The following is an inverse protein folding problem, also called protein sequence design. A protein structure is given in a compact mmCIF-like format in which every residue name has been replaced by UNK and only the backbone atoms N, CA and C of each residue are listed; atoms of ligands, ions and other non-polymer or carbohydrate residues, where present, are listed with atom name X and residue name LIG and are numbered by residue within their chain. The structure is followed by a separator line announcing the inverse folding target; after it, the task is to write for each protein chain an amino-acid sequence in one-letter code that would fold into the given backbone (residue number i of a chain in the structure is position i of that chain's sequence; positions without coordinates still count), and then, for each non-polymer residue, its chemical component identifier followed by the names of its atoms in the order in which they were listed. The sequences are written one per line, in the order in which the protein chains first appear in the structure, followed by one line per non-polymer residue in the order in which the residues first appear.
data_IF_380229534320
#
_entry.id   IF_380229534320
#
_cell.length_a   1.000
_cell.length_b   1.000
_cell.length_c   1.000
_cell.angle_alpha   90.00
_cell.angle_beta   90.00
_cell.angle_gamma   90.00
#
_symmetry.space_group_name_H-M   'P 1'
#
loop_
_entity.id
_entity.type
_entity.pdbx_description
1 polymer ?
#
# COMPACT_ATOMS: atom_id res chain seq x y z
N UNK A 1 -7.24 -16.96 -8.27
CA UNK A 1 -8.09 -16.72 -7.50
C UNK A 1 -9.49 -17.50 -7.15
N UNK A 2 -9.64 -18.74 -8.16
CA UNK A 2 -10.66 -19.56 -7.94
C UNK A 2 -10.42 -19.99 -6.73
N UNK A 3 -9.56 -20.10 -5.45
CA UNK A 3 -9.31 -21.20 -4.66
C UNK A 3 -10.13 -20.00 -3.26
N UNK A 4 -9.97 -18.92 -3.52
CA UNK A 4 -9.97 -17.84 -2.81
C UNK A 4 -11.51 -16.73 -2.87
N UNK A 5 -12.13 -16.84 -3.93
CA UNK A 5 -12.94 -16.32 -4.36
C UNK A 5 -13.34 -14.68 -4.05
N UNK A 6 -14.05 -14.36 -3.41
CA UNK A 6 -13.91 -12.44 -2.88
C UNK A 6 -14.12 -12.31 -1.19
N UNK A 7 -12.85 -13.32 -1.05
CA UNK A 7 -12.48 -13.07 0.60
C UNK A 7 -11.10 -12.06 -0.02
N UNK A 8 -10.01 -12.21 -0.74
CA UNK A 8 -9.38 -11.66 -1.12
C UNK A 8 -9.55 -10.56 -2.00
N UNK A 9 -8.82 -9.62 -2.22
CA UNK A 9 -8.08 -8.40 -2.88
C UNK A 9 -6.63 -9.17 -3.30
N UNK A 10 -6.02 -9.33 -4.32
CA UNK A 10 -5.27 -10.11 -4.87
C UNK A 10 -5.02 -8.87 -6.23
N UNK A 11 -3.54 -7.92 -5.91
CA UNK A 11 -2.68 -6.81 -6.52
C UNK A 11 -1.65 -7.45 -7.16
N UNK A 12 -0.91 -6.69 -7.94
CA UNK A 12 0.46 -7.28 -8.28
C UNK A 12 1.22 -5.96 -7.47
N UNK A 13 2.95 -6.25 -7.01
CA UNK A 13 3.39 -5.16 -6.51
C UNK A 13 5.02 -5.29 -7.62
N UNK A 14 5.73 -4.52 -7.44
CA UNK A 14 6.86 -3.98 -8.28
C UNK A 14 6.68 -3.68 -9.07
N UNK A 15 5.41 -3.72 -10.00
CA UNK A 15 5.38 -3.20 -11.26
C UNK A 15 5.81 -1.85 -11.44
N UNK A 16 6.94 -1.93 -12.53
CA UNK A 16 7.69 -1.04 -13.21
C UNK A 16 7.09 0.22 -14.41
N UNK A 17 6.88 -0.36 -15.23
CA UNK A 17 6.15 -0.30 -16.46
C UNK A 17 4.92 -0.82 -17.00
N UNK A 18 4.65 -0.63 -17.82
CA UNK A 18 2.79 -0.61 -18.59
C UNK A 18 2.91 -2.27 -19.09
N UNK A 19 4.04 -2.55 -19.79
CA UNK A 19 3.93 -4.01 -20.14
C UNK A 19 3.60 -5.02 -19.00
N UNK A 20 4.39 -4.98 -17.96
CA UNK A 20 4.31 -6.01 -16.78
C UNK A 20 2.83 -5.19 -16.44
N UNK A 21 2.41 -4.09 -16.20
CA UNK A 21 1.31 -3.85 -15.74
C UNK A 21 0.12 -4.57 -16.44
N UNK A 22 0.32 -4.68 -17.78
CA UNK A 22 -0.74 -5.22 -18.68
C UNK A 22 -0.66 -6.51 -18.36
N UNK A 23 0.54 -7.28 -18.38
CA UNK A 23 0.16 -8.63 -18.22
C UNK A 23 -0.12 -9.10 -16.55
N UNK A 24 0.35 -8.65 -15.81
CA UNK A 24 -0.63 -8.62 -14.18
C UNK A 24 -2.35 -8.19 -13.96
N UNK A 25 -2.60 -7.23 -15.15
CA UNK A 25 -4.07 -7.22 -15.47
C UNK A 25 -4.57 -8.49 -16.00
N UNK A 26 -4.13 -8.77 -16.97
CA UNK A 26 -4.52 -10.08 -17.80
C UNK A 26 -4.56 -11.20 -17.07
N UNK A 27 -3.91 -11.20 -16.19
CA UNK A 27 -3.45 -12.37 -15.04
C UNK A 27 -4.26 -12.52 -14.07
N UNK A 28 -5.01 -11.06 -14.25
CA UNK A 28 -6.36 -11.08 -13.01
C UNK A 28 -5.97 -10.08 -11.71
N UNK A 29 -5.09 -9.24 -11.58
CA UNK A 29 -4.93 -8.59 -10.80
C UNK A 29 -6.02 -7.24 -10.53
N UNK A 30 -6.21 -7.32 -9.40
CA UNK A 30 -7.07 -6.02 -9.25
C UNK A 30 -7.10 -5.14 -8.91
N UNK A 31 -5.46 -4.48 -8.53
CA UNK A 31 -4.76 -3.45 -8.31
C UNK A 31 -3.69 -3.34 -8.60
N UNK A 32 -2.72 -2.30 -9.04
CA UNK A 32 -1.13 -2.27 -9.25
C UNK A 32 -0.60 -1.61 -8.51
N UNK A 33 0.38 -2.13 -8.00
CA UNK A 33 1.57 -1.26 -6.92
C UNK A 33 2.82 -0.71 -7.88
N UNK A 34 3.28 0.26 -7.77
CA UNK A 34 4.61 0.36 -7.89
C UNK A 34 5.61 0.68 -7.23
N UNK A 35 6.91 0.87 -6.80
CA UNK A 35 7.95 1.46 -6.31
C UNK A 35 7.63 3.02 -6.31
N UNK A 36 7.71 3.61 -7.80
CA UNK A 36 7.63 4.74 -7.85
C UNK A 36 6.24 5.05 -9.00
N UNK A 37 5.94 6.34 -9.41
CA UNK A 37 5.11 7.22 -10.04
C UNK A 37 5.69 6.47 -11.49
N UNK A 38 5.19 5.64 -12.53
CA UNK A 38 5.36 6.00 -14.02
C UNK A 38 4.02 6.36 -14.37
N UNK A 39 4.37 7.24 -15.75
CA UNK A 39 3.15 7.79 -15.86
C UNK A 39 2.07 6.75 -16.75
N UNK A 40 3.05 5.80 -17.97
CA UNK A 40 2.26 4.90 -18.66
C UNK A 40 1.56 3.51 -18.34
N UNK A 41 1.90 3.54 -16.86
CA UNK A 41 1.53 2.46 -15.97
C UNK A 41 0.11 3.29 -15.65
N UNK A 42 0.49 4.35 -15.21
CA UNK A 42 -1.20 5.53 -14.30
C UNK A 42 -2.31 5.10 -15.85
N UNK A 43 -2.01 5.47 -16.92
CA UNK A 43 -2.28 5.80 -18.33
C UNK A 43 -3.42 4.72 -18.82
N UNK A 44 -2.64 3.58 -18.60
CA UNK A 44 -2.59 1.99 -18.87
C UNK A 44 -3.69 1.04 -17.95
N UNK A 45 -3.72 1.38 -16.37
CA UNK A 45 -4.45 1.31 -15.57
C UNK A 45 -5.99 2.06 -15.58
N UNK A 46 -5.76 3.33 -15.69
CA UNK A 46 -7.28 4.04 -16.03
C UNK A 46 -7.58 3.62 -17.06
N UNK A 47 -7.10 2.92 -18.37
CA UNK A 47 -7.85 2.56 -19.69
C UNK A 47 -8.57 1.06 -18.73
N UNK A 48 -7.95 0.41 -18.58
CA UNK A 48 -8.35 -0.51 -18.22
C UNK A 48 -9.46 -0.69 -16.52
N UNK A 49 -9.53 0.45 -16.25
CA UNK A 49 -10.40 0.53 -14.81
C UNK A 49 -9.85 -0.08 -13.78
N UNK A 50 -8.49 -0.54 -13.67
CA UNK A 50 -7.67 -1.12 -12.68
C UNK A 50 -6.86 -0.21 -11.52
N UNK A 51 -7.29 0.15 -10.14
CA UNK A 51 -6.62 1.01 -9.28
C UNK A 51 -5.15 0.97 -9.48
N UNK A 52 -4.66 2.18 -9.56
CA UNK A 52 -3.14 2.53 -9.24
C UNK A 52 -2.51 2.61 -8.21
N UNK A 53 -1.49 2.31 -7.10
CA UNK A 53 -1.37 2.62 -6.26
C UNK A 53 0.63 2.98 -6.51
N UNK A 54 1.07 3.87 -6.91
CA UNK A 54 2.10 4.39 -7.07
C UNK A 54 2.97 4.76 -5.93
N UNK A 55 4.38 4.67 -5.69
CA UNK A 55 5.18 5.07 -5.16
C UNK A 55 5.14 6.40 -5.08
N UNK A 56 5.16 7.33 -4.17
CA UNK A 56 5.94 8.49 -4.27
C UNK A 56 7.04 8.69 -2.97
N UNK A 57 7.78 9.60 -2.80
CA UNK A 57 8.85 10.52 -1.75
C UNK A 57 8.70 11.48 -1.41
N UNK A 58 8.32 12.34 -2.87
CA UNK A 58 7.87 14.20 -2.91
C UNK A 58 6.87 14.53 -2.77
N UNK A 59 6.49 15.74 -2.80
CA UNK A 59 5.29 16.50 -2.54
C UNK A 59 4.99 16.43 -4.39
N UNK A 60 6.11 16.57 -4.81
CA UNK A 60 6.26 16.57 -6.76
C UNK A 60 5.36 15.81 -7.07
N UNK A 61 6.18 14.20 -6.81
CA UNK A 61 5.60 12.92 -7.71
C UNK A 61 4.48 12.74 -6.80
N UNK A 62 3.95 13.42 -5.78
CA UNK A 62 2.45 13.06 -5.10
C UNK A 62 1.60 14.01 -5.96
N UNK A 63 1.60 15.17 -6.16
CA UNK A 63 0.88 16.16 -7.18
C UNK A 63 0.96 15.20 -8.42
N UNK A 64 1.79 14.74 -9.04
CA UNK A 64 1.60 14.48 -10.17
C UNK A 64 0.93 12.82 -10.77
N UNK A 65 0.98 12.14 -9.41
CA UNK A 65 0.53 10.84 -9.32
C UNK A 65 -1.16 11.10 -9.22
N UNK A 66 -1.36 12.11 -8.52
CA UNK A 66 -3.15 12.58 -8.25
C UNK A 66 -3.51 13.33 -9.50
N UNK A 67 -2.81 13.71 -10.23
CA UNK A 67 -3.17 14.55 -11.69
C UNK A 67 -3.69 13.28 -12.46
N UNK A 68 -2.97 12.31 -12.36
CA UNK A 68 -3.27 11.21 -13.09
C UNK A 68 -4.25 10.02 -12.88
N UNK A 69 -4.92 10.41 -11.44
CA UNK A 69 -6.13 9.90 -11.15
C UNK A 69 -5.98 8.93 -9.93
N UNK A 70 -4.22 8.79 -9.39
CA UNK A 70 -4.05 7.86 -8.31
C UNK A 70 -5.11 8.65 -7.08
N UNK A 71 -6.12 6.97 -6.05
CA UNK A 71 -6.54 6.94 -5.20
C UNK A 71 -5.84 6.97 -4.84
N UNK A 72 -4.57 6.23 -4.45
CA UNK A 72 -3.51 5.91 -2.89
C UNK A 72 -2.68 5.91 -3.38
N UNK A 73 -1.46 7.03 -2.65
CA UNK A 73 -0.09 7.42 -2.86
C UNK A 73 0.48 6.29 -1.53
N UNK A 74 1.54 5.47 -2.69
CA UNK A 74 2.34 4.82 -1.42
C UNK A 74 3.36 6.11 -1.30
N UNK A 75 4.06 5.79 0.49
CA UNK A 75 4.56 6.67 0.87
C UNK A 75 5.98 5.77 0.85
N UNK A 76 6.85 5.29 0.24
CA UNK A 76 8.02 4.51 0.07
C UNK A 76 9.54 5.03 -0.13
N UNK A 77 10.50 4.73 0.24
CA UNK A 77 10.50 3.81 1.83
C UNK A 77 9.75 4.68 2.94
N UNK A 78 8.89 4.03 3.78
CA UNK A 78 8.51 4.92 5.12
C UNK A 78 9.46 4.94 6.29
N UNK A 79 10.36 3.31 6.49
CA UNK A 79 11.15 3.35 7.53
C UNK A 79 11.98 4.19 7.78
N UNK A 80 12.85 4.97 6.49
CA UNK A 80 14.12 6.11 6.68
C UNK A 80 13.16 7.23 7.36
N UNK A 81 11.79 8.01 7.43
CA UNK A 81 11.15 9.10 7.94
C UNK A 81 10.19 8.92 9.07
N UNK A 82 9.83 7.07 9.45
CA UNK A 82 8.61 7.30 10.60
C UNK A 82 7.37 7.66 10.37
N UNK A 83 6.51 7.55 11.35
CA UNK A 83 5.14 8.43 11.25
C UNK A 83 4.78 9.57 10.54
N UNK A 84 5.58 10.30 11.18
CA UNK A 84 5.85 11.84 10.87
C UNK A 84 5.58 12.14 9.49
N UNK A 85 6.05 11.48 8.54
CA UNK A 85 5.76 11.51 6.80
C UNK A 85 4.62 11.92 6.55
N UNK A 86 3.43 10.89 6.93
CA UNK A 86 2.26 10.89 7.00
C UNK A 86 1.83 12.55 6.91
N UNK A 87 1.73 12.94 8.14
CA UNK A 87 1.82 14.64 8.47
C UNK A 87 2.31 15.91 7.83
N UNK A 88 3.55 15.31 7.40
CA UNK A 88 4.26 15.98 6.45
C UNK A 88 3.26 16.15 5.20
N UNK A 89 3.43 14.87 4.93
CA UNK A 89 2.34 14.93 3.58
C UNK A 89 1.04 15.58 3.37
N UNK A 90 0.42 15.47 4.46
CA UNK A 90 -1.14 15.65 4.83
C UNK A 90 -0.81 17.39 5.03
N UNK A 91 -0.33 18.19 5.42
CA UNK A 91 0.06 19.46 5.28
C UNK A 91 -0.16 20.27 4.19
N UNK A 92 0.64 19.93 3.12
CA UNK A 92 0.02 20.81 1.47
C UNK A 92 -0.63 20.20 0.80
N UNK A 93 -0.90 18.59 1.41
CA UNK A 93 -1.70 17.81 0.54
C UNK A 93 -2.83 17.06 1.01
N UNK A 94 -3.60 17.55 2.06
CA UNK A 94 -4.84 16.70 2.56
C UNK A 94 -5.76 16.21 2.20
N UNK A 95 -6.09 16.12 0.54
CA UNK A 95 -6.68 15.25 0.01
C UNK A 95 -6.05 13.99 -0.23
N UNK A 96 -4.83 14.01 -0.13
CA UNK A 96 -4.51 12.84 -0.41
C UNK A 96 -4.48 11.65 0.28
N UNK A 97 -4.52 10.36 -0.19
CA UNK A 97 -4.81 8.96 0.92
C UNK A 97 -3.70 8.25 0.50
N UNK A 98 -2.70 8.03 1.80
CA UNK A 98 -1.79 7.65 2.04
C UNK A 98 -1.47 6.37 2.40
N UNK A 99 -0.82 5.78 2.10
CA UNK A 99 -0.46 4.26 2.79
C UNK A 99 1.11 4.25 2.79
N UNK A 100 1.93 4.69 3.87
CA UNK A 100 3.32 3.97 4.22
C UNK A 100 3.59 2.66 3.86
N UNK A 101 4.76 2.22 3.22
CA UNK A 101 4.90 1.06 3.16
C UNK A 101 7.00 1.02 3.62
N UNK A 102 6.93 -0.35 3.94
CA UNK A 102 8.36 -0.51 4.78
C UNK A 102 8.65 -0.43 6.46
N UNK A 103 9.19 -1.22 6.84
CA UNK A 103 9.36 -1.43 8.92
C UNK A 103 8.23 -1.22 9.03
N UNK A 104 6.84 -1.56 8.60
CA UNK A 104 6.35 -1.67 9.16
C UNK A 104 5.67 -2.87 9.88
N UNK A 105 5.36 -3.22 11.39
CA UNK A 105 5.47 -4.69 12.21
C UNK A 105 4.08 -4.05 12.74
N UNK A 106 3.35 -5.68 13.61
CA UNK A 106 2.35 -4.95 14.60
C UNK A 106 2.69 -4.05 15.76
N UNK A 107 4.02 -4.14 16.27
CA UNK A 107 4.20 -3.07 17.24
C UNK A 107 4.05 -1.64 16.61
N UNK A 108 4.64 -1.28 15.80
CA UNK A 108 4.34 0.13 15.19
C UNK A 108 3.55 0.31 14.35
N UNK A 109 2.67 -0.62 14.00
CA UNK A 109 0.66 -0.22 12.99
C UNK A 109 0.05 0.88 13.61
N UNK A 110 -0.10 0.66 15.49
CA UNK A 110 -0.94 1.67 15.73
C UNK A 110 -0.60 3.27 15.46
N UNK A 111 0.70 3.41 15.34
CA UNK A 111 1.39 4.92 15.49
C UNK A 111 1.32 5.38 13.83
N UNK A 112 1.33 4.65 12.87
CA UNK A 112 0.90 4.42 11.26
C UNK A 112 -0.41 5.56 11.41
N UNK A 113 -1.79 4.45 11.42
CA UNK A 113 -2.36 4.35 11.78
C UNK A 113 -3.46 5.88 12.46
N UNK A 114 -2.49 6.44 13.49
CA UNK A 114 -2.82 7.75 14.19
C UNK A 114 -2.02 8.68 13.32
N UNK A 115 -0.81 8.31 12.82
CA UNK A 115 -0.58 9.48 12.40
C UNK A 115 -1.28 9.97 10.80
N UNK A 116 -2.19 8.71 10.36
CA UNK A 116 -3.14 8.95 9.53
C UNK A 116 -3.35 8.51 7.78
N UNK A 117 -2.52 7.28 8.27
CA UNK A 117 -2.27 6.35 7.22
C UNK A 117 -3.51 5.67 6.96
N UNK A 118 -4.12 5.79 6.01
CA UNK A 118 -5.78 4.92 5.62
C UNK A 118 -5.21 3.38 5.05
N UNK A 119 -3.83 2.93 5.08
CA UNK A 119 -3.56 2.05 4.51
C UNK A 119 -2.27 1.83 4.66
N UNK A 120 -1.75 0.36 5.26
CA UNK A 120 -0.39 0.10 5.80
C UNK A 120 0.04 -1.15 4.40
N UNK A 121 1.10 -0.90 4.15
CA UNK A 121 1.62 -1.60 2.96
C UNK A 121 3.09 -2.91 4.39
N UNK A 122 2.65 -3.63 3.66
CA UNK A 122 3.17 -4.42 4.99
C UNK A 122 4.00 -5.69 4.26
N UNK A 123 5.37 -6.00 4.04
CA UNK A 123 5.64 -6.85 3.45
C UNK A 123 6.48 -8.12 4.41
N UNK A 124 8.07 -8.19 4.34
CA UNK A 124 8.31 -9.17 4.87
C UNK A 124 7.80 -9.35 6.50
N UNK A 125 7.45 -8.73 7.27
CA UNK A 125 7.31 -8.89 8.88
C UNK A 125 6.14 -9.74 8.45
N UNK A 126 5.19 -10.01 7.40
CA UNK A 126 4.04 -10.57 7.22
C UNK A 126 4.57 -11.72 7.31
N UNK A 127 4.99 -11.51 5.89
CA UNK A 127 5.67 -12.95 5.05
C UNK A 127 6.69 -13.73 5.81
N UNK A 128 7.19 -13.29 6.67
CA UNK A 128 8.33 -14.18 7.46
C UNK A 128 8.28 -15.51 7.28
N UNK A 129 7.48 -16.15 8.25
CA UNK A 129 7.00 -17.42 8.02
C UNK A 129 6.74 -18.46 7.33
N UNK A 130 6.30 -17.96 5.78
CA UNK A 130 6.10 -19.03 4.76
C UNK A 130 7.04 -18.93 3.72
N UNK A 131 8.29 -18.52 3.69
CA UNK A 131 9.36 -18.80 3.80
C UNK A 131 10.12 -19.91 4.36
N UNK A 132 9.77 -20.33 5.60
CA UNK A 132 9.41 -21.50 6.20
C UNK A 132 8.70 -22.75 6.24
N UNK A 133 7.50 -22.57 6.19
CA UNK A 133 6.33 -23.15 5.97
C UNK A 133 5.72 -23.08 7.06
N UNK A 134 6.31 -22.11 8.16
CA UNK A 134 5.51 -21.82 9.47
C UNK A 134 4.85 -20.34 8.89
N UNK A 135 3.25 -21.17 8.09
CA UNK A 135 1.46 -20.27 8.00
C UNK A 135 1.19 -20.21 9.66
N UNK A 136 1.22 -20.53 10.70
CA UNK A 136 1.07 -20.12 11.88
C UNK A 136 1.67 -19.09 12.35
N UNK A 137 2.82 -18.50 12.17
CA UNK A 137 3.06 -17.32 12.22
C UNK A 137 2.82 -16.52 11.45
N UNK A 138 2.89 -16.65 10.17
CA UNK A 138 1.52 -15.34 9.50
C UNK A 138 0.45 -15.04 9.74
N UNK A 139 -0.22 -16.53 10.56
CA UNK A 139 -1.25 -16.10 10.98
C UNK A 139 -1.93 -15.13 12.08
N UNK A 140 -0.82 -15.35 12.87
CA UNK A 140 -0.48 -14.61 14.56
C UNK A 140 -0.03 -13.27 14.24
N UNK A 141 0.93 -12.50 13.31
CA UNK A 141 1.00 -11.57 12.78
C UNK A 141 0.05 -11.11 12.20
N UNK A 142 -0.46 -11.27 11.28
CA UNK A 142 -2.16 -10.85 10.63
C UNK A 142 -3.18 -10.39 11.90
N UNK A 143 -3.19 -11.67 12.62
CA UNK A 143 -3.75 -10.98 13.59
C UNK A 143 -3.80 -9.58 14.72
N UNK A 144 -2.70 -10.05 15.01
CA UNK A 144 -1.76 -9.04 15.84
C UNK A 144 -1.63 -7.08 15.12
N UNK A 145 -1.73 -7.42 13.71
CA UNK A 145 -1.76 -6.40 12.68
C UNK A 145 -3.48 -5.41 12.55
N UNK A 146 -4.08 -7.06 12.48
CA UNK A 146 -5.61 -6.53 12.66
C UNK A 146 -6.18 -6.00 13.62
N UNK A 147 -5.80 -6.42 15.39
CA UNK A 147 -6.05 -5.64 15.97
C UNK A 147 -5.29 -4.35 16.47
N UNK A 148 -3.77 -4.48 16.20
CA UNK A 148 -3.28 -3.04 16.59
C UNK A 148 -4.16 -2.15 15.69
N UNK A 149 -4.38 -2.46 14.25
CA UNK A 149 -5.19 -1.53 13.76
C UNK A 149 -6.64 -0.80 13.92
N UNK A 150 -7.30 -2.07 14.37
CA UNK A 150 -8.75 -1.84 15.09
C UNK A 150 -8.77 -1.24 16.09
N UNK A 151 -7.70 -1.44 17.19
CA UNK A 151 -7.09 -0.59 18.65
C UNK A 151 -7.46 1.11 18.14
N UNK A 152 -6.22 1.19 17.20
CA UNK A 152 -5.80 2.70 16.61
C UNK A 152 -6.94 3.41 16.24
N UNK A 153 -8.10 2.63 15.17
CA UNK A 153 -8.97 3.45 14.58
C UNK A 153 -10.09 3.73 15.99
N UNK A 154 -10.58 2.91 16.72
CA UNK A 154 -11.59 3.26 17.79
C UNK A 154 -11.73 4.28 18.71
N UNK A 155 -10.22 4.85 18.62
CA UNK A 155 -9.68 5.74 20.49
C UNK A 155 -9.56 7.33 18.87
N UNK A 156 -9.74 7.41 17.95
CA UNK A 156 -10.04 8.46 17.24
C UNK A 156 -10.90 8.97 17.01
N UNK A 157 -12.04 8.76 18.01
CA UNK A 157 -13.37 9.38 17.99
C UNK A 157 -13.61 10.48 19.55
#
# INVERSE_FOLDING_TARGET
SEAFGSDILLGAGTVLDAETARACILAGAQYIVGPSFNEDCARLCNRYAVPYIPGVMTPQEAVRALEFGADILKLFPAELFGPKIISAFKGPLPQGTYMPTGGITAENAAEWIKAGAAVLGIGGALTKGAKTGDFESVTRTARQLKEAVAAARSKSI
#
